data_IF_397433601367
#
_entry.id   IF_397433601367
#
_cell.length_a   1.000
_cell.length_b   1.000
_cell.length_c   1.000
_cell.angle_alpha   90.00
_cell.angle_beta   90.00
_cell.angle_gamma   90.00
#
_symmetry.space_group_name_H-M   'P 1'
#
loop_
_entity.id
_entity.type
_entity.pdbx_description
1 polymer ?
#
# COMPACT_ATOMS: atom_id res chain seq x y z
N UNK A 1 7.60 -22.39 -10.71
CA UNK A 1 8.20 -22.25 -8.81
C UNK A 1 9.85 -21.58 -9.78
N UNK A 2 10.96 -21.83 -10.39
CA UNK A 2 11.98 -21.32 -10.65
C UNK A 2 11.63 -20.56 -12.21
N UNK A 3 10.63 -20.55 -12.80
CA UNK A 3 10.86 -20.18 -14.11
C UNK A 3 10.22 -18.74 -13.42
N UNK A 4 9.34 -18.77 -12.90
CA UNK A 4 8.03 -17.71 -12.03
C UNK A 4 8.90 -16.56 -10.91
N UNK A 5 9.61 -17.24 -10.64
CA UNK A 5 11.30 -16.85 -9.65
C UNK A 5 12.13 -15.73 -10.66
N UNK A 6 12.53 -16.15 -11.97
CA UNK A 6 13.60 -15.95 -12.89
C UNK A 6 12.46 -14.60 -13.82
N UNK A 7 11.35 -14.87 -13.83
CA UNK A 7 10.61 -13.76 -14.44
C UNK A 7 10.14 -12.65 -13.86
N UNK A 8 10.04 -12.75 -12.41
CA UNK A 8 9.47 -11.28 -11.17
C UNK A 8 11.10 -10.96 -11.27
N UNK A 9 12.44 -11.47 -11.44
CA UNK A 9 13.77 -11.36 -11.22
C UNK A 9 14.16 -9.79 -12.02
N UNK A 10 13.87 -10.87 -13.20
CA UNK A 10 14.03 -9.80 -14.80
C UNK A 10 13.30 -8.41 -14.92
N UNK A 11 12.09 -8.65 -14.45
CA UNK A 11 10.56 -7.75 -13.98
C UNK A 11 10.92 -6.34 -13.65
N UNK A 12 11.72 -7.08 -12.70
CA UNK A 12 12.73 -5.84 -11.58
C UNK A 12 14.09 -5.50 -11.96
N UNK A 13 15.01 -6.38 -12.62
CA UNK A 13 16.07 -5.92 -13.35
C UNK A 13 15.88 -4.66 -14.56
N UNK A 14 14.68 -4.92 -14.55
CA UNK A 14 13.94 -3.77 -15.69
C UNK A 14 13.93 -2.70 -15.62
N UNK A 15 13.17 -2.69 -14.51
CA UNK A 15 12.88 -1.49 -14.26
C UNK A 15 13.73 -0.63 -13.00
N UNK A 16 14.68 -1.53 -12.31
CA UNK A 16 16.07 -0.74 -11.76
C UNK A 16 16.66 0.08 -12.80
N UNK A 17 17.33 -0.91 -14.10
CA UNK A 17 17.43 -0.25 -14.96
C UNK A 17 16.93 0.96 -15.68
N UNK A 18 15.86 1.08 -16.02
CA UNK A 18 15.11 2.55 -16.49
C UNK A 18 15.22 3.48 -15.23
N UNK A 19 15.19 3.15 -14.15
CA UNK A 19 15.01 3.81 -13.35
C UNK A 19 16.27 4.55 -13.08
N UNK A 20 17.43 3.79 -13.25
CA UNK A 20 18.95 4.38 -13.33
C UNK A 20 19.15 5.44 -14.20
N UNK A 21 18.63 4.99 -15.75
CA UNK A 21 18.55 5.61 -16.98
C UNK A 21 17.90 7.17 -16.85
N UNK A 22 16.42 7.13 -16.50
CA UNK A 22 15.58 8.83 -16.04
C UNK A 22 16.41 9.13 -14.95
N UNK A 23 17.06 8.99 -14.08
CA UNK A 23 18.27 9.77 -12.78
C UNK A 23 19.57 10.07 -13.32
N UNK A 24 20.03 9.39 -14.21
CA UNK A 24 21.48 9.92 -15.41
C UNK A 24 20.50 11.15 -16.11
N UNK A 25 19.90 10.76 -16.62
CA UNK A 25 19.11 11.85 -18.03
C UNK A 25 18.71 13.02 -17.03
N UNK A 26 18.24 13.05 -15.46
CA UNK A 26 17.68 14.40 -14.98
C UNK A 26 18.93 15.08 -14.20
N UNK A 27 19.89 14.10 -13.92
CA UNK A 27 21.19 14.84 -13.02
C UNK A 27 21.93 15.38 -14.26
N UNK A 28 22.82 14.52 -15.43
CA UNK A 28 22.94 15.38 -16.58
C UNK A 28 22.26 17.00 -16.80
N UNK A 29 20.93 16.80 -17.00
CA UNK A 29 20.88 18.22 -17.26
C UNK A 29 20.71 19.77 -16.60
N UNK A 30 20.96 18.82 -14.78
CA UNK A 30 21.03 19.73 -13.77
C UNK A 30 22.65 20.17 -14.11
N UNK A 31 23.05 19.15 -14.59
CA UNK A 31 25.10 19.82 -14.61
C UNK A 31 24.73 20.21 -15.33
N UNK A 32 24.55 20.23 -17.00
CA UNK A 32 24.30 21.00 -17.84
C UNK A 32 24.29 22.56 -17.52
N UNK A 33 22.80 22.72 -16.77
CA UNK A 33 22.03 23.69 -16.47
C UNK A 33 23.22 24.61 -15.15
N UNK A 34 23.77 24.21 -14.26
CA UNK A 34 24.79 24.61 -13.06
C UNK A 34 25.90 25.44 -14.32
N UNK A 35 26.06 24.82 -15.30
CA UNK A 35 27.71 25.06 -16.31
C UNK A 35 27.30 26.27 -16.43
N UNK A 36 25.94 26.35 -17.42
CA UNK A 36 25.11 27.32 -18.09
C UNK A 36 25.47 28.54 -17.27
N UNK A 37 24.72 28.43 -16.05
CA UNK A 37 24.69 29.29 -14.78
C UNK A 37 25.95 30.11 -14.44
N UNK A 38 26.77 29.03 -13.98
CA UNK A 38 28.04 29.19 -13.57
C UNK A 38 29.14 30.18 -14.80
N UNK A 39 29.17 29.83 -15.89
CA UNK A 39 29.74 30.25 -17.03
C UNK A 39 29.09 31.71 -17.67
N UNK A 40 27.91 31.90 -17.21
CA UNK A 40 27.04 33.24 -17.36
C UNK A 40 27.53 34.21 -16.06
N UNK A 41 27.42 33.78 -14.69
CA UNK A 41 27.80 34.77 -13.79
C UNK A 41 29.23 35.05 -13.71
N UNK A 42 30.44 33.96 -14.88
CA UNK A 42 31.65 34.25 -14.90
C UNK A 42 32.00 35.73 -16.16
N UNK A 43 30.91 35.28 -17.07
CA UNK A 43 31.12 36.25 -17.59
C UNK A 43 30.60 37.87 -17.35
N UNK A 44 29.54 37.91 -16.65
CA UNK A 44 29.03 38.83 -15.71
C UNK A 44 30.57 39.67 -14.98
N UNK A 45 30.72 38.31 -14.09
CA UNK A 45 31.88 39.26 -12.98
C UNK A 45 32.84 39.56 -14.00
N UNK A 46 33.48 39.37 -15.26
CA UNK A 46 34.67 39.90 -15.72
C UNK A 46 34.50 41.43 -16.69
N UNK A 47 32.84 41.11 -17.38
CA UNK A 47 32.70 42.72 -17.50
C UNK A 47 32.93 43.51 -16.32
N UNK A 48 31.84 43.35 -15.02
CA UNK A 48 32.06 44.42 -14.33
C UNK A 48 33.37 44.52 -13.46
N UNK A 49 33.80 43.61 -13.55
CA UNK A 49 35.58 43.71 -13.18
C UNK A 49 36.29 44.53 -14.62
N UNK A 50 35.81 44.68 -15.39
CA UNK A 50 36.83 45.56 -16.62
C UNK A 50 35.87 46.75 -16.74
N UNK A 51 35.01 47.14 -16.14
CA UNK A 51 34.37 48.51 -15.73
C UNK A 51 34.92 49.64 -14.35
N UNK A 52 34.64 48.32 -13.31
CA UNK A 52 35.39 48.70 -12.36
C UNK A 52 36.80 49.31 -12.43
N UNK A 53 37.82 48.48 -12.98
CA UNK A 53 39.42 49.04 -13.60
C UNK A 53 39.01 49.86 -14.61
N UNK A 54 38.03 50.48 -15.11
CA UNK A 54 38.54 51.32 -16.21
C UNK A 54 38.12 52.73 -15.37
N UNK A 55 37.05 52.28 -14.54
CA UNK A 55 36.70 53.44 -13.53
C UNK A 55 38.03 54.04 -12.33
N UNK A 56 38.81 52.95 -11.92
CA UNK A 56 39.76 53.14 -10.86
C UNK A 56 40.95 53.98 -11.99
N UNK A 57 40.92 53.40 -13.52
CA UNK A 57 42.37 54.11 -13.85
C UNK A 57 41.61 55.55 -14.13
N UNK A 58 40.05 56.17 -14.41
CA UNK A 58 40.01 57.40 -14.61
C UNK A 58 39.98 58.06 -13.00
N UNK A 59 40.06 57.52 -12.34
CA UNK A 59 40.15 58.12 -10.48
C UNK A 59 41.60 58.47 -10.73
N UNK A 60 42.55 57.59 -10.93
CA UNK A 60 44.01 58.14 -11.05
C UNK A 60 44.42 59.07 -11.70
N UNK A 61 43.67 58.95 -12.81
CA UNK A 61 44.50 60.09 -13.24
C UNK A 61 43.65 61.57 -13.23
N UNK A 62 42.56 61.45 -12.95
CA UNK A 62 42.01 62.49 -12.42
C UNK A 62 42.96 63.21 -11.24
N UNK A 63 43.37 62.42 -10.50
CA UNK A 63 44.01 62.60 -8.99
C UNK A 63 45.46 62.99 -9.56
N UNK A 64 46.31 62.55 -10.38
CA UNK A 64 47.38 62.92 -11.08
C UNK A 64 47.04 63.96 -11.77
N UNK A 65 46.38 64.52 -12.62
CA UNK A 65 46.22 66.02 -13.11
C UNK A 65 46.13 66.75 -11.96
N UNK A 66 45.31 66.54 -11.17
CA UNK A 66 44.92 67.62 -10.03
C UNK A 66 46.39 68.12 -9.07
N UNK A 67 47.39 67.54 -8.99
CA UNK A 67 49.07 67.04 -8.75
C UNK A 67 49.50 68.13 -9.76
N UNK A 68 49.25 68.45 -10.88
CA UNK A 68 50.33 69.18 -11.87
C UNK A 68 50.23 70.42 -11.46
N UNK A 69 51.45 71.51 -12.21
CA UNK A 69 51.32 72.76 -12.01
C UNK A 69 49.98 73.81 -12.89
N UNK A 70 49.90 74.71 -12.84
CA UNK A 70 48.50 75.39 -13.08
C UNK A 70 48.63 75.23 -14.61
N UNK A 71 49.44 75.43 -15.01
CA UNK A 71 49.41 75.37 -16.86
C UNK A 71 49.16 74.02 -17.52
N UNK A 72 49.94 73.33 -16.82
CA UNK A 72 49.58 71.93 -17.24
C UNK A 72 48.35 71.14 -17.16
N UNK A 73 47.75 71.44 -15.54
CA UNK A 73 46.93 71.45 -15.14
C UNK A 73 45.28 72.08 -15.95
N UNK A 74 45.13 72.78 -16.33
CA UNK A 74 44.12 73.61 -17.36
C UNK A 74 44.30 73.09 -18.68
N UNK A 75 45.62 72.17 -18.96
CA UNK A 75 45.68 71.81 -20.41
C UNK A 75 45.43 70.28 -20.48
N UNK A 76 45.24 69.84 -19.41
CA UNK A 76 45.16 68.46 -19.58
C UNK A 76 43.55 68.08 -18.66
N UNK A 77 43.40 68.69 -17.97
CA UNK A 77 41.75 68.70 -17.20
C UNK A 77 41.01 68.92 -17.88
N UNK A 78 41.23 69.27 -18.82
CA UNK A 78 40.23 69.09 -20.08
C UNK A 78 39.58 68.07 -20.81
N UNK A 79 40.66 67.26 -21.16
CA UNK A 79 40.86 65.77 -21.65
C UNK A 79 39.95 65.08 -20.41
N UNK A 80 41.08 64.92 -19.40
CA UNK A 80 40.25 64.42 -17.97
C UNK A 80 39.10 63.94 -18.00
N UNK A 81 38.35 65.79 -17.87
CA UNK A 81 36.88 65.48 -17.53
C UNK A 81 35.91 65.12 -19.15
N UNK A 82 36.53 65.26 -20.40
CA UNK A 82 35.96 64.62 -21.07
C UNK A 82 35.33 63.33 -21.17
N UNK A 83 36.64 62.70 -20.69
CA UNK A 83 36.58 61.22 -20.58
C UNK A 83 35.80 60.83 -19.35
N UNK A 84 35.38 61.77 -18.32
CA UNK A 84 34.76 61.33 -17.28
C UNK A 84 33.00 61.66 -18.12
N UNK A 85 32.73 62.15 -18.78
CA UNK A 85 31.31 62.54 -19.15
C UNK A 85 30.95 61.39 -20.44
N UNK A 86 32.25 60.58 -20.67
CA UNK A 86 31.58 59.24 -21.52
C UNK A 86 31.58 58.05 -20.65
N UNK A 87 32.37 58.11 -19.73
CA UNK A 87 31.76 56.52 -18.58
C UNK A 87 30.33 56.03 -18.82
N UNK A 88 29.80 54.87 -19.07
CA UNK A 88 29.05 54.42 -19.15
C UNK A 88 28.71 54.09 -17.59
N UNK A 89 27.18 54.06 -17.02
CA UNK A 89 26.81 54.13 -15.77
C UNK A 89 27.31 52.12 -16.03
N UNK A 90 27.76 52.16 -14.70
CA UNK A 90 27.51 50.30 -14.54
C UNK A 90 25.94 49.70 -14.56
N UNK A 91 25.55 48.51 -15.71
CA UNK A 91 24.18 48.59 -15.91
C UNK A 91 24.31 46.84 -15.20
N UNK A 92 24.13 46.48 -14.12
CA UNK A 92 24.10 44.99 -14.11
C UNK A 92 22.76 43.82 -15.21
N UNK A 93 23.42 43.29 -15.78
CA UNK A 93 23.33 41.97 -16.35
C UNK A 93 22.49 41.36 -15.71
N UNK A 94 20.66 41.52 -16.51
CA UNK A 94 19.54 41.23 -15.79
C UNK A 94 19.61 39.46 -15.87
N UNK A 95 19.12 38.51 -15.20
CA UNK A 95 18.96 37.07 -15.84
C UNK A 95 18.34 36.60 -16.25
N UNK A 96 18.44 35.96 -18.02
CA UNK A 96 17.58 36.26 -18.88
C UNK A 96 16.31 35.56 -18.44
N UNK A 97 15.27 35.59 -19.02
CA UNK A 97 13.73 34.87 -18.78
C UNK A 97 13.84 33.56 -19.04
N UNK A 98 14.52 33.00 -20.38
CA UNK A 98 14.81 32.02 -20.58
C UNK A 98 15.48 30.87 -19.38
N UNK A 99 16.51 31.29 -19.30
CA UNK A 99 17.74 31.48 -18.22
C UNK A 99 16.61 30.42 -16.59
N UNK A 100 15.32 31.52 -16.09
CA UNK A 100 14.69 31.34 -15.20
C UNK A 100 13.85 30.37 -15.72
N UNK A 101 13.40 29.69 -17.23
CA UNK A 101 12.64 29.09 -17.28
C UNK A 101 12.81 27.79 -17.20
N UNK A 102 14.47 27.51 -17.46
CA UNK A 102 15.06 26.16 -17.17
C UNK A 102 15.24 26.24 -16.26
N UNK A 103 15.58 26.29 -14.79
CA UNK A 103 15.24 26.14 -13.42
C UNK A 103 14.40 25.96 -13.21
N UNK A 104 13.17 26.55 -13.78
CA UNK A 104 11.89 26.30 -13.56
C UNK A 104 11.51 25.05 -13.51
N UNK A 105 11.64 24.11 -14.89
CA UNK A 105 11.55 23.53 -15.49
C UNK A 105 11.82 21.83 -14.93
N UNK A 106 13.48 22.19 -14.95
CA UNK A 106 13.55 21.11 -13.55
C UNK A 106 13.29 20.98 -12.41
N UNK A 107 13.01 21.92 -11.84
CA UNK A 107 12.48 22.10 -10.35
C UNK A 107 10.66 20.93 -10.35
N UNK A 108 10.29 22.27 -11.41
CA UNK A 108 8.88 21.09 -11.69
C UNK A 108 8.90 19.48 -12.24
N UNK A 109 9.84 19.29 -12.83
CA UNK A 109 9.98 17.69 -13.41
C UNK A 109 10.25 17.43 -11.99
N UNK A 110 11.46 17.62 -11.13
CA UNK A 110 11.71 16.43 -9.70
C UNK A 110 10.41 17.00 -8.94
N UNK A 111 9.38 17.70 -8.84
CA UNK A 111 8.58 18.07 -7.73
C UNK A 111 7.51 16.82 -8.44
N UNK A 112 6.93 16.70 -10.01
CA UNK A 112 5.90 16.12 -10.69
C UNK A 112 7.02 14.56 -10.20
N UNK A 113 8.17 14.14 -10.40
CA UNK A 113 9.12 13.10 -10.40
C UNK A 113 8.71 12.30 -8.76
N UNK A 114 8.90 13.20 -8.05
CA UNK A 114 8.47 12.60 -6.17
C UNK A 114 7.24 12.17 -6.08
N UNK A 115 6.27 12.97 -6.56
CA UNK A 115 5.07 12.25 -6.89
C UNK A 115 4.13 11.56 -7.16
N UNK A 116 5.05 11.04 -8.74
CA UNK A 116 5.27 9.57 -8.97
C UNK A 116 5.57 8.69 -8.42
N UNK A 117 6.54 8.52 -7.78
CA UNK A 117 7.15 7.84 -7.45
C UNK A 117 6.48 7.15 -5.49
N UNK A 118 6.49 8.33 -5.35
CA UNK A 118 5.45 8.00 -4.16
C UNK A 118 4.44 7.16 -4.26
N UNK A 119 3.54 7.63 -5.49
CA UNK A 119 2.05 7.21 -5.62
C UNK A 119 2.78 5.61 -6.16
N UNK A 120 3.50 5.12 -7.01
CA UNK A 120 4.15 4.01 -7.71
C UNK A 120 4.67 3.15 -6.51
N UNK A 121 5.07 3.56 -5.30
CA UNK A 121 5.59 2.72 -4.28
C UNK A 121 3.94 2.40 -3.50
N UNK A 122 2.99 3.37 -2.60
CA UNK A 122 1.74 3.04 -2.62
C UNK A 122 1.12 1.62 -3.42
N UNK A 123 0.90 2.06 -4.46
CA UNK A 123 0.32 1.15 -5.53
C UNK A 123 0.81 0.03 -5.35
N UNK A 124 2.32 -0.54 -5.62
CA UNK A 124 2.84 -1.71 -5.70
C UNK A 124 3.01 -2.49 -4.55
N UNK A 125 3.35 -1.40 -3.33
CA UNK A 125 3.22 -2.19 -2.38
C UNK A 125 1.50 -3.00 -1.59
N UNK A 126 0.68 -2.20 -2.18
CA UNK A 126 -0.82 -2.67 -2.07
C UNK A 126 -0.94 -3.78 -3.00
N UNK A 127 -0.21 -3.95 -3.49
CA UNK A 127 -0.53 -5.12 -4.86
C UNK A 127 0.35 -6.26 -4.14
N UNK A 128 1.01 -5.99 -3.99
CA UNK A 128 2.05 -6.91 -2.93
C UNK A 128 1.56 -7.55 -1.80
N UNK A 129 1.01 -6.72 -0.87
CA UNK A 129 0.63 -7.33 0.35
C UNK A 129 -1.45 -7.71 0.12
N UNK A 130 -2.08 -7.76 -1.22
CA UNK A 130 -3.31 -7.53 -1.48
C UNK A 130 -3.36 -9.23 -1.58
N UNK A 131 -3.46 -9.81 -0.04
CA UNK A 131 -4.00 -11.36 -0.32
C UNK A 131 -5.31 -11.79 -1.12
N UNK A 132 -4.88 -12.55 -1.98
CA UNK A 132 -6.25 -13.35 -2.97
C UNK A 132 -7.48 -13.16 -1.89
N UNK A 133 -8.35 -12.41 -2.35
CA UNK A 133 -9.87 -12.67 -1.25
C UNK A 133 -10.71 -13.48 -2.51
N UNK A 134 -10.14 -14.74 -1.81
CA UNK A 134 -10.97 -15.79 -2.47
C UNK A 134 -12.48 -14.99 -2.49
N UNK A 135 -13.38 -15.29 -3.49
CA UNK A 135 -14.87 -14.68 -3.77
C UNK A 135 -15.67 -15.74 -2.69
N UNK A 136 -15.74 -16.03 -1.81
CA UNK A 136 -16.14 -17.38 -0.58
C UNK A 136 -17.99 -17.02 -0.99
N UNK A 137 -18.46 -18.19 -1.33
CA UNK A 137 -19.93 -18.26 -0.96
C UNK A 137 -20.06 -19.71 -0.48
N UNK A 138 -21.27 -20.10 0.11
CA UNK A 138 -22.32 -20.88 0.72
C UNK A 138 -22.43 -22.27 -0.53
N UNK A 139 -22.68 -23.38 -0.15
CA UNK A 139 -22.52 -24.03 -0.76
C UNK A 139 -24.25 -25.00 -0.46
N UNK A 140 -25.21 -24.65 -1.49
CA UNK A 140 -26.37 -25.01 -1.18
C UNK A 140 -26.76 -26.58 -1.08
N UNK A 141 -25.63 -27.36 -1.87
CA UNK A 141 -25.79 -28.81 -1.72
C UNK A 141 -25.10 -29.42 -0.18
N UNK A 142 -24.80 -28.63 0.33
CA UNK A 142 -24.01 -29.32 1.70
C UNK A 142 -24.92 -28.47 2.87
N UNK A 143 -25.65 -27.82 2.36
CA UNK A 143 -26.51 -26.98 3.54
C UNK A 143 -27.44 -28.16 3.93
N UNK A 144 -27.41 -27.91 5.23
CA UNK A 144 -28.71 -28.59 6.37
C UNK A 144 -29.74 -27.89 6.15
N UNK A 145 -31.15 -29.01 5.88
CA UNK A 145 -32.62 -28.48 5.32
C UNK A 145 -33.15 -27.71 6.10
N UNK A 146 -32.79 -27.34 7.44
CA UNK A 146 -33.34 -26.02 8.41
C UNK A 146 -32.39 -24.53 8.14
N UNK A 147 -31.28 -24.89 7.28
CA UNK A 147 -30.70 -23.38 7.12
C UNK A 147 -31.42 -23.00 5.67
N UNK A 148 -31.32 -21.42 5.86
CA UNK A 148 -31.46 -20.78 5.19
C UNK A 148 -30.83 -19.55 4.66
N UNK A 149 -30.28 -19.65 3.51
CA UNK A 149 -28.97 -19.27 2.74
C UNK A 149 -29.65 -17.89 2.06
N UNK A 150 -28.96 -17.03 1.77
CA UNK A 150 -29.35 -15.99 1.09
C UNK A 150 -28.98 -16.19 -0.15
N UNK A 151 -29.86 -15.08 -1.04
CA UNK A 151 -29.86 -15.31 -2.92
C UNK A 151 -28.36 -14.99 -2.93
N UNK A 152 -27.62 -14.01 -2.41
CA UNK A 152 -26.30 -13.90 -2.90
C UNK A 152 -25.19 -15.35 -2.34
N UNK A 153 -25.60 -16.16 -1.65
CA UNK A 153 -25.08 -17.30 -0.88
C UNK A 153 -23.72 -16.80 0.08
N UNK A 154 -24.36 -15.55 0.69
CA UNK A 154 -23.10 -15.02 1.59
C UNK A 154 -23.90 -15.20 3.30
N UNK A 155 -25.06 -15.37 3.43
CA UNK A 155 -25.64 -15.31 4.39
C UNK A 155 -26.01 -16.34 5.04
N UNK A 156 -26.59 -16.85 6.42
CA UNK A 156 -27.04 -18.13 6.72
C UNK A 156 -27.78 -17.74 7.92
N UNK A 157 -28.65 -18.96 8.07
CA UNK A 157 -29.26 -17.97 9.38
C UNK A 157 -30.33 -19.88 9.47
N UNK A 158 -30.49 -19.69 10.78
CA UNK A 158 -31.72 -21.07 11.25
C UNK A 158 -33.08 -20.54 10.93
N UNK A 159 -33.84 -21.83 9.80
CA UNK A 159 -35.34 -21.75 9.73
C UNK A 159 -36.02 -22.27 10.94
N UNK A 160 -37.08 -21.74 10.97
CA UNK A 160 -38.56 -22.50 11.82
C UNK A 160 -38.93 -23.76 11.56
N UNK A 161 -38.49 -23.83 10.57
CA UNK A 161 -39.01 -25.92 9.84
C UNK A 161 -37.82 -25.86 8.86
N UNK A 162 -38.04 -27.22 8.53
CA UNK A 162 -36.77 -27.97 7.79
C UNK A 162 -37.44 -27.64 6.05
N UNK A 163 -36.63 -27.36 5.09
CA UNK A 163 -37.15 -26.72 3.78
C UNK A 163 -37.11 -28.26 3.62
N UNK A 164 -38.49 -29.11 2.45
CA UNK A 164 -38.21 -29.91 1.99
C UNK A 164 -37.33 -30.45 0.54
N UNK A 165 -35.77 -30.53 0.92
CA UNK A 165 -34.88 -30.86 0.06
C UNK A 165 -34.39 -32.33 -0.42
N UNK A 166 -33.90 -31.98 -1.50
CA UNK A 166 -33.43 -34.17 -2.26
C UNK A 166 -32.52 -34.25 -0.84
N UNK A 167 -32.33 -35.65 -0.31
CA UNK A 167 -31.11 -36.00 0.09
C UNK A 167 -29.89 -35.85 -1.17
N UNK A 168 -28.96 -35.36 -0.63
CA UNK A 168 -27.80 -35.21 -0.83
C UNK A 168 -26.49 -35.95 -0.15
N UNK A 169 -25.41 -36.54 -0.90
CA UNK A 169 -24.55 -37.44 -0.10
C UNK A 169 -23.26 -36.32 0.56
N UNK A 170 -23.22 -34.68 0.41
CA UNK A 170 -22.34 -34.04 0.49
C UNK A 170 -23.09 -33.08 1.66
N UNK A 171 -24.70 -33.16 1.80
CA UNK A 171 -25.76 -32.35 2.46
C UNK A 171 -25.45 -33.08 3.86
N UNK A 172 -25.05 -31.77 5.10
CA UNK A 172 -25.67 -31.98 6.53
C UNK A 172 -26.64 -32.71 6.57
N UNK A 173 -27.47 -33.74 7.47
CA UNK A 173 -28.54 -34.08 7.46
C UNK A 173 -29.18 -33.77 8.89
N UNK A 174 -28.06 -33.89 9.83
CA UNK A 174 -27.84 -33.59 11.25
C UNK A 174 -28.18 -32.12 11.67
N UNK A 175 -26.67 -32.27 11.72
CA UNK A 175 -26.40 -31.34 11.99
C UNK A 175 -26.55 -29.75 11.08
N UNK A 176 -26.65 -28.39 12.18
CA UNK A 176 -27.36 -27.19 11.22
C UNK A 176 -25.91 -26.58 10.42
N UNK A 177 -25.23 -27.21 9.87
CA UNK A 177 -23.81 -26.70 9.18
C UNK A 177 -24.08 -26.34 7.71
N UNK A 178 -23.31 -25.61 7.00
CA UNK A 178 -23.11 -25.38 5.34
C UNK A 178 -21.67 -25.31 5.15
N UNK A 179 -21.28 -25.13 4.06
CA UNK A 179 -19.77 -25.46 3.62
C UNK A 179 -19.68 -24.29 2.91
N UNK A 180 -18.52 -23.66 2.57
CA UNK A 180 -18.16 -22.63 1.61
C UNK A 180 -17.84 -23.74 0.26
N UNK A 181 -18.40 -22.98 -0.84
CA UNK A 181 -18.62 -23.31 -2.42
C UNK A 181 -17.38 -23.64 -2.57
N UNK A 182 -15.98 -23.49 -2.21
CA UNK A 182 -14.39 -23.51 -2.60
C UNK A 182 -13.72 -23.85 -1.16
N UNK A 183 -13.49 -24.80 -1.39
CA UNK A 183 -11.93 -25.14 -0.61
C UNK A 183 -10.62 -25.17 -0.63
N UNK A 184 -9.97 -25.09 0.04
CA UNK A 184 -8.40 -24.31 -0.10
C UNK A 184 -7.76 -25.92 0.13
N UNK A 185 -6.39 -25.99 -0.66
CA UNK A 185 -4.85 -27.25 -0.42
C UNK A 185 -3.92 -26.56 -0.84
N UNK A 186 -3.42 -25.24 -0.46
CA UNK A 186 -2.69 -24.72 -0.75
C UNK A 186 -2.69 -23.25 -0.40
N UNK A 187 -1.57 -22.40 0.05
CA UNK A 187 -1.45 -21.04 0.14
C UNK A 187 -2.26 -20.43 1.27
N UNK A 188 -2.15 -18.72 1.43
CA UNK A 188 -2.49 -18.26 2.23
C UNK A 188 -4.23 -17.69 2.35
N UNK A 189 -5.20 -17.94 2.96
CA UNK A 189 -6.79 -17.24 2.34
C UNK A 189 -7.14 -16.72 3.83
N UNK A 190 -7.75 -15.80 3.60
CA UNK A 190 -8.21 -15.01 4.61
C UNK A 190 -10.24 -14.68 4.15
N UNK A 191 -10.81 -14.93 5.26
CA UNK A 191 -12.55 -14.25 5.18
C UNK A 191 -13.07 -13.57 6.27
N UNK A 192 -13.92 -12.68 6.35
CA UNK A 192 -14.50 -11.93 7.29
C UNK A 192 -15.95 -12.57 7.37
N UNK A 193 -16.20 -12.88 8.62
CA UNK A 193 -17.64 -13.01 9.22
C UNK A 193 -18.27 -11.76 9.72
N UNK A 194 -19.51 -11.35 9.86
CA UNK A 194 -20.19 -11.03 10.26
C UNK A 194 -21.11 -11.96 11.00
N UNK A 195 -21.56 -11.73 12.29
CA UNK A 195 -22.08 -12.30 13.33
C UNK A 195 -22.97 -11.38 13.83
N UNK A 196 -24.28 -12.14 14.18
CA UNK A 196 -25.48 -11.89 14.61
C UNK A 196 -24.95 -11.48 16.05
N UNK A 197 -26.64 -10.35 16.74
CA UNK A 197 -26.15 -10.12 18.09
C UNK A 197 -26.72 -10.98 19.06
N UNK A 198 -27.19 -12.13 18.56
CA UNK A 198 -27.65 -13.72 19.48
C UNK A 198 -27.00 -14.32 19.44
N UNK A 199 -26.53 -15.21 20.19
CA UNK A 199 -25.93 -16.36 20.26
C UNK A 199 -26.72 -17.73 19.86
N UNK A 200 -25.35 -18.68 19.84
CA UNK A 200 -25.74 -20.23 19.09
C UNK A 200 -25.38 -19.99 17.84
N UNK A 201 -23.81 -19.51 17.50
CA UNK A 201 -23.19 -19.83 16.27
C UNK A 201 -21.73 -20.22 16.68
N UNK A 202 -21.23 -20.84 15.20
CA UNK A 202 -19.90 -21.57 15.15
C UNK A 202 -19.49 -20.97 13.72
N UNK A 203 -18.40 -21.01 13.39
CA UNK A 203 -17.72 -20.71 12.52
C UNK A 203 -15.91 -21.40 11.89
N UNK A 204 -15.40 -21.46 11.31
CA UNK A 204 -14.18 -21.69 11.03
C UNK A 204 -13.92 -22.54 9.69
N UNK A 205 -12.82 -23.77 9.78
CA UNK A 205 -12.40 -24.74 8.51
C UNK A 205 -13.17 -25.92 9.03
N UNK A 206 -12.94 -26.88 8.24
CA UNK A 206 -13.41 -28.16 8.40
C UNK A 206 -12.73 -28.86 7.05
N UNK A 207 -12.26 -30.08 7.45
CA UNK A 207 -12.04 -31.32 6.16
C UNK A 207 -13.03 -31.65 5.47
N UNK A 208 -12.20 -32.12 4.19
CA UNK A 208 -12.89 -31.67 3.00
C UNK A 208 -13.90 -33.06 3.35
N UNK A 209 -13.17 -34.35 4.36
CA UNK A 209 -14.15 -35.46 4.77
C UNK A 209 -14.43 -35.63 5.67
N UNK A 210 -14.69 -34.55 6.21
CA UNK A 210 -15.85 -34.08 7.56
C UNK A 210 -17.36 -34.65 7.94
N UNK A 211 -17.63 -35.87 8.82
CA UNK A 211 -18.88 -36.66 8.72
C UNK A 211 -20.05 -35.63 8.61
N UNK A 212 -20.55 -36.19 7.19
CA UNK A 212 -21.99 -35.44 7.09
C UNK A 212 -23.09 -35.93 7.44
N UNK A 213 -23.09 -36.99 7.91
CA UNK A 213 -24.59 -37.95 8.69
C UNK A 213 -24.41 -38.24 9.75
N UNK A 214 -25.70 -38.22 10.62
CA UNK A 214 -25.93 -38.14 11.80
C UNK A 214 -25.35 -36.80 12.77
N UNK A 215 -25.55 -36.67 14.08
CA UNK A 215 -24.98 -36.20 15.37
C UNK A 215 -23.49 -36.11 15.47
N UNK A 216 -22.79 -35.28 15.08
CA UNK A 216 -21.48 -35.09 15.42
C UNK A 216 -20.71 -34.22 16.32
N UNK A 217 -19.98 -34.11 17.12
CA UNK A 217 -19.52 -33.25 17.92
C UNK A 217 -18.65 -31.79 17.00
N UNK A 218 -18.90 -30.86 17.45
CA UNK A 218 -17.87 -29.78 16.52
C UNK A 218 -16.91 -29.70 17.40
N UNK A 219 -15.21 -30.57 17.05
CA UNK A 219 -13.93 -30.71 17.49
C UNK A 219 -13.11 -30.98 16.43
N UNK A 220 -11.65 -30.85 16.78
CA UNK A 220 -10.74 -30.98 16.17
C UNK A 220 -10.38 -32.58 15.68
N UNK A 221 -10.79 -33.61 16.58
CA UNK A 221 -11.34 -34.96 16.13
C UNK A 221 -12.01 -35.19 14.85
N UNK A 222 -12.76 -34.76 14.59
CA UNK A 222 -14.03 -34.78 13.54
C UNK A 222 -13.48 -33.56 12.17
N UNK A 223 -12.21 -33.23 12.87
CA UNK A 223 -11.45 -32.20 11.70
C UNK A 223 -12.26 -31.08 11.51
N UNK A 224 -12.28 -30.32 12.75
CA UNK A 224 -13.30 -28.86 12.61
C UNK A 224 -12.26 -28.30 13.48
N UNK A 225 -12.12 -26.78 13.21
CA UNK A 225 -10.73 -26.12 13.88
C UNK A 225 -12.05 -24.37 13.57
N UNK A 226 -12.46 -24.13 14.98
CA UNK A 226 -13.57 -23.06 14.70
C UNK A 226 -13.42 -21.98 15.81
N UNK A 227 -14.40 -21.09 15.63
CA UNK A 227 -15.13 -20.43 17.17
C UNK A 227 -16.08 -20.39 17.32
N UNK A 228 -17.22 -20.22 18.59
CA UNK A 228 -17.79 -20.38 18.48
C UNK A 228 -18.80 -19.19 19.71
N UNK A 229 -19.48 -19.12 19.37
CA UNK A 229 -20.86 -18.77 20.87
C UNK A 229 -21.64 -19.21 21.20
N UNK A 230 -21.35 -19.91 22.18
CA UNK A 230 -22.63 -20.50 23.06
C UNK A 230 -22.54 -20.39 24.89
N UNK A 231 -23.65 -20.08 25.04
CA UNK A 231 -23.90 -19.47 26.16
C UNK A 231 -23.77 -18.04 26.69
N UNK A 232 -23.68 -17.37 25.73
CA UNK A 232 -23.28 -15.95 26.01
C UNK A 232 -21.77 -15.86 26.08
N UNK A 233 -20.91 -16.64 25.75
CA UNK A 233 -19.38 -16.81 25.99
C UNK A 233 -18.84 -17.46 24.77
N UNK A 234 -17.54 -16.99 24.07
CA UNK A 234 -16.74 -16.98 23.31
C UNK A 234 -16.02 -18.29 23.69
N UNK A 235 -15.73 -19.43 22.58
CA UNK A 235 -14.74 -20.29 22.87
C UNK A 235 -13.89 -20.45 21.48
N UNK A 236 -13.05 -20.61 21.68
CA UNK A 236 -12.24 -22.05 20.72
C UNK A 236 -12.19 -23.59 20.90
N UNK A 237 -12.82 -24.06 19.69
CA UNK A 237 -13.30 -25.36 19.40
C UNK A 237 -11.82 -26.09 19.99
N UNK A 238 -11.48 -25.93 20.77
CA UNK A 238 -10.13 -27.16 21.19
C UNK A 238 -10.73 -28.27 21.89
N UNK A 239 -10.06 -29.12 21.98
CA UNK A 239 -10.04 -30.98 22.72
C UNK A 239 -9.01 -31.16 23.42
N UNK A 240 -9.16 -31.68 24.43
CA UNK A 240 -10.52 -32.27 25.39
C UNK A 240 -11.57 -31.68 25.60
N UNK A 241 -11.13 -30.34 25.81
CA UNK A 241 -12.01 -29.03 26.55
C UNK A 241 -11.69 -27.70 25.82
N UNK A 242 -12.97 -26.99 25.50
CA UNK A 242 -12.69 -26.15 24.74
C UNK A 242 -12.27 -24.96 25.97
N UNK A 243 -11.72 -23.85 24.86
CA UNK A 243 -10.57 -22.92 25.35
C UNK A 243 -11.87 -21.68 25.40
N UNK A 244 -12.16 -20.97 26.81
CA UNK A 244 -12.65 -20.14 27.14
C UNK A 244 -12.06 -18.88 26.32
N UNK A 245 -12.88 -17.86 25.72
CA UNK A 245 -11.69 -16.18 24.98
C UNK A 245 -12.50 -15.35 25.99
N UNK A 246 -11.75 -14.27 26.18
CA UNK A 246 -11.91 -13.12 26.91
C UNK A 246 -12.12 -12.04 25.57
N UNK A 247 -12.82 -11.83 25.07
CA UNK A 247 -12.99 -11.41 23.06
C UNK A 247 -13.67 -9.81 23.48
N UNK A 248 -14.69 -9.94 24.31
CA UNK A 248 -16.19 -8.63 24.73
C UNK A 248 -16.85 -9.31 23.57
N UNK A 249 -17.64 -8.13 22.75
CA UNK A 249 -18.53 -8.46 21.88
C UNK A 249 -17.78 -8.22 20.57
N UNK A 250 -17.94 -9.22 19.81
CA UNK A 250 -17.58 -9.39 18.29
C UNK A 250 -18.66 -8.89 17.21
N UNK A 251 -19.08 -8.09 16.39
CA UNK A 251 -19.36 -7.50 15.34
C UNK A 251 -18.95 -8.28 14.22
N UNK A 252 -17.53 -8.63 13.92
CA UNK A 252 -17.06 -9.24 12.73
C UNK A 252 -15.75 -9.75 13.40
N UNK A 253 -15.13 -11.00 12.61
CA UNK A 253 -14.34 -11.96 12.87
C UNK A 253 -13.02 -12.25 11.51
N UNK A 254 -11.96 -11.58 11.29
CA UNK A 254 -11.48 -12.59 10.14
C UNK A 254 -10.68 -13.94 10.43
N UNK A 255 -10.93 -14.76 9.75
CA UNK A 255 -10.46 -16.14 9.56
C UNK A 255 -9.37 -16.17 8.96
N UNK A 256 -8.28 -16.08 9.16
CA UNK A 256 -6.77 -16.34 8.42
C UNK A 256 -6.37 -17.81 8.38
N UNK A 257 -6.08 -18.44 7.30
CA UNK A 257 -5.82 -19.95 7.04
C UNK A 257 -4.58 -20.12 6.44
N UNK A 258 -3.33 -20.06 7.37
CA UNK A 258 -2.26 -20.35 6.34
C UNK A 258 -2.06 -21.86 6.26
N UNK A 259 -2.34 -22.56 5.03
CA UNK A 259 -1.74 -23.92 4.71
C UNK A 259 -0.61 -24.40 4.95
N UNK A 260 0.35 -23.28 4.53
CA UNK A 260 1.81 -23.24 4.52
C UNK A 260 2.70 -23.83 5.37
N UNK A 261 1.95 -23.23 6.89
CA UNK A 261 2.80 -23.09 8.11
C UNK A 261 1.69 -24.01 8.68
N UNK A 262 0.86 -24.80 8.68
CA UNK A 262 -0.78 -25.18 9.13
C UNK A 262 -0.95 -24.45 9.95
N UNK A 263 -1.57 -23.24 9.99
CA UNK A 263 -2.35 -22.55 10.91
C UNK A 263 -4.00 -22.20 10.52
N UNK A 264 -4.61 -21.39 11.29
CA UNK A 264 -6.01 -20.94 11.36
C UNK A 264 -6.26 -20.56 12.60
N UNK A 265 -5.94 -18.73 12.55
CA UNK A 265 -5.88 -17.91 12.92
C UNK A 265 -7.53 -17.25 12.91
N UNK A 266 -7.89 -15.92 14.58
CA UNK A 266 -8.86 -15.82 14.06
C UNK A 266 -8.55 -14.39 14.66
N UNK A 267 -9.26 -13.63 13.90
CA UNK A 267 -8.94 -11.62 15.05
C UNK A 267 -10.45 -11.16 14.99
N UNK A 268 -10.64 -10.24 16.00
CA UNK A 268 -11.90 -9.03 15.88
C UNK A 268 -11.07 -8.11 14.67
N UNK A 269 -12.29 -7.58 14.04
CA UNK A 269 -11.75 -6.81 13.06
C UNK A 269 -11.86 -5.49 12.99
N UNK A 270 -12.56 -4.74 14.41
CA UNK A 270 -12.58 -3.76 14.83
C UNK A 270 -10.77 -2.94 15.52
N UNK A 271 -10.40 -4.17 15.96
CA UNK A 271 -8.94 -3.83 16.52
C UNK A 271 -8.03 -4.68 15.91
N UNK A 272 -8.19 -5.67 14.69
CA UNK A 272 -7.38 -6.54 14.40
C UNK A 272 -7.02 -7.79 15.66
N UNK A 273 -7.43 -7.43 17.10
CA UNK A 273 -6.80 -8.00 17.92
C UNK A 273 -7.19 -9.50 17.72
N UNK A 274 -5.95 -10.51 18.00
CA UNK A 274 -5.86 -12.09 17.88
C UNK A 274 -6.90 -12.35 19.15
N UNK A 275 -7.77 -13.78 18.05
CA UNK A 275 -8.39 -14.26 19.67
C UNK A 275 -8.29 -15.22 19.54
N UNK A 276 -7.33 -16.05 18.63
CA UNK A 276 -6.75 -17.83 18.80
C UNK A 276 -6.43 -18.02 18.03
N UNK A 277 -5.32 -19.32 17.86
CA UNK A 277 -5.21 -19.85 16.88
C UNK A 277 -4.89 -21.24 17.09
N UNK A 278 -5.24 -22.06 15.80
CA UNK A 278 -4.74 -23.87 15.92
C UNK A 278 -3.83 -23.89 15.01
N UNK A 279 -2.84 -25.12 15.51
CA UNK A 279 -1.65 -24.92 14.49
C UNK A 279 -2.50 -26.83 14.48
N UNK A 280 -2.39 -26.92 13.19
CA UNK A 280 -3.11 -28.13 12.28
C UNK A 280 -2.37 -28.46 11.02
N UNK A 281 -1.26 -29.82 10.64
CA UNK A 281 -0.74 -30.30 9.88
C UNK A 281 -2.34 -30.75 8.85
N UNK A 282 -3.05 -30.25 7.99
CA UNK A 282 -3.64 -30.17 6.80
C UNK A 282 -3.21 -31.03 5.89
N UNK A 283 -3.85 -32.48 6.01
CA UNK A 283 -4.03 -33.40 4.79
C UNK A 283 -4.11 -33.70 3.73
N UNK A 284 -5.08 -32.86 3.56
CA UNK A 284 -6.35 -32.34 2.94
C UNK A 284 -7.18 -31.26 2.55
N UNK A 285 -7.79 -30.94 1.68
CA UNK A 285 -8.47 -29.54 0.56
C UNK A 285 -9.19 -29.70 2.51
N UNK A 286 -9.40 -28.37 2.92
CA UNK A 286 -10.18 -27.54 3.58
C UNK A 286 -11.32 -26.56 3.51
N UNK A 287 -12.10 -26.63 4.08
CA UNK A 287 -13.11 -25.77 3.51
C UNK A 287 -14.01 -24.80 4.61
N UNK A 288 -14.20 -23.37 4.47
CA UNK A 288 -15.09 -22.86 5.15
C UNK A 288 -16.12 -23.58 5.88
N UNK A 289 -16.57 -23.30 7.27
CA UNK A 289 -17.86 -24.19 7.86
C UNK A 289 -17.92 -22.66 9.04
N UNK A 290 -19.43 -23.50 8.33
CA UNK A 290 -20.28 -22.14 9.23
C UNK A 290 -21.69 -23.15 9.94
N UNK A 291 -22.03 -22.61 10.97
CA UNK A 291 -22.99 -23.60 12.16
C UNK A 291 -23.62 -22.59 12.52
N UNK A 292 -25.74 -22.73 12.64
CA UNK A 292 -26.15 -21.56 13.23
C UNK A 292 -26.85 -22.50 13.79
N UNK A 293 -27.32 -22.08 15.61
CA UNK A 293 -27.91 -23.63 16.15
C UNK A 293 -29.16 -23.03 16.78
N UNK A 294 -29.12 -21.55 16.97
CA UNK A 294 -30.49 -20.50 17.30
C UNK A 294 -31.31 -19.54 16.09
N UNK A 295 -32.46 -19.37 16.62
CA UNK A 295 -33.16 -18.33 15.62
C UNK A 295 -32.76 -17.11 16.42
N UNK A 296 -32.92 -16.51 15.48
CA UNK A 296 -32.74 -15.06 15.66
C UNK A 296 -31.32 -14.69 15.29
N UNK A 297 -30.35 -15.73 15.04
CA UNK A 297 -28.89 -15.15 14.68
C UNK A 297 -28.66 -15.31 13.59
N UNK A 298 -27.42 -14.71 12.62
CA UNK A 298 -26.95 -15.43 11.41
C UNK A 298 -25.71 -14.77 11.67
N UNK A 299 -25.06 -15.73 10.32
CA UNK A 299 -23.63 -15.21 9.73
C UNK A 299 -23.52 -14.73 8.25
N UNK A 300 -22.88 -14.07 8.26
CA UNK A 300 -22.48 -13.63 6.73
C UNK A 300 -21.24 -13.02 6.53
N UNK A 301 -20.78 -13.67 5.20
CA UNK A 301 -19.89 -13.83 4.56
C UNK A 301 -19.62 -12.09 3.98
N UNK A 302 -18.60 -11.98 5.04
CA UNK A 302 -18.58 -10.43 4.17
C UNK A 302 -18.01 -10.20 2.87
N UNK A 303 -18.18 -9.17 2.08
CA UNK A 303 -17.65 -8.93 1.09
C UNK A 303 -16.31 -8.52 0.96
#
# INVERSE_FOLDING_TARGET
MAAEREKVGAEFQALRAFLVEQEGRLLGRLEELSWEVTQKQNENMAQLGGEITQLSKLSSQIQETAQKPDLDFLQEFKNALSKCSNVPAPKPTTVSSEMKNKVWNVSLKTFILKGLLKKFKEDLQGEMEKEEKAELTLDPDTANPRLILSLDLKSVRLGLRALDLPSHPRRFDTNTRVLGSCGFSSGRHHWEVEVGSKDGWAFGVARESVHRKGLTPFTPEEGVWALQLNNGQYWAVTSPERTALSCGHLSRVRVALDLEVGAVSFYAVEDMRHLYTFRVNFQERVFPLFSVCSTGTYLRIWP
#
